data_IF_142513007222
#
_entry.id   IF_142513007222
#
_cell.length_a   1.000
_cell.length_b   1.000
_cell.length_c   1.000
_cell.angle_alpha   90.00
_cell.angle_beta   90.00
_cell.angle_gamma   90.00
#
_symmetry.space_group_name_H-M   'P 1'
#
loop_
_entity.id
_entity.type
_entity.pdbx_description
1 polymer ?
#
# COMPACT_ATOMS: atom_id res chain seq x y z
N UNK A 1 -12.48 20.57 17.15
CA UNK A 1 -13.25 19.46 17.00
C UNK A 1 -12.17 18.74 16.08
N UNK A 2 -11.04 17.88 16.53
CA UNK A 2 -10.68 17.01 15.45
C UNK A 2 -11.08 16.08 15.19
N UNK A 3 -11.68 15.86 13.49
CA UNK A 3 -11.83 14.58 13.27
C UNK A 3 -11.33 13.33 13.90
N UNK A 4 -11.76 12.02 14.09
CA UNK A 4 -11.10 11.30 14.43
C UNK A 4 -10.22 11.06 13.09
N UNK A 5 -8.75 11.22 13.40
CA UNK A 5 -7.87 10.61 12.28
C UNK A 5 -8.21 9.19 12.12
N UNK A 6 -9.41 8.94 11.02
CA UNK A 6 -8.88 7.53 10.07
C UNK A 6 -7.26 7.37 10.51
N UNK A 7 -6.91 6.32 10.51
CA UNK A 7 -6.02 5.31 9.52
C UNK A 7 -5.93 6.05 8.20
N UNK A 8 -5.90 7.78 8.07
CA UNK A 8 -5.76 8.01 6.91
C UNK A 8 -4.87 7.62 5.85
N UNK A 9 -5.24 7.02 4.33
CA UNK A 9 -4.45 6.61 3.51
C UNK A 9 -3.64 8.29 3.24
N UNK A 10 -2.48 8.16 3.36
CA UNK A 10 -1.56 9.42 3.46
C UNK A 10 -0.90 9.55 2.18
N UNK A 11 -1.57 9.95 1.11
CA UNK A 11 -1.54 9.83 -0.54
C UNK A 11 0.34 10.35 -0.93
N UNK A 12 0.23 11.53 -0.11
CA UNK A 12 1.32 12.46 -0.50
C UNK A 12 2.90 12.05 0.15
N UNK A 13 2.40 11.15 1.57
CA UNK A 13 3.07 10.46 1.85
C UNK A 13 3.80 9.09 1.57
N UNK A 14 2.77 8.44 1.20
CA UNK A 14 3.33 7.28 0.09
C UNK A 14 3.96 7.45 -0.95
N UNK A 15 3.12 8.89 -1.58
CA UNK A 15 4.38 9.32 -3.18
C UNK A 15 6.02 9.66 -2.22
N UNK A 16 5.39 10.12 -1.58
CA UNK A 16 7.18 10.96 -0.98
C UNK A 16 7.85 9.38 -0.58
N UNK A 17 6.92 8.97 -0.07
CA UNK A 17 7.91 7.48 0.38
C UNK A 17 8.29 6.38 -1.47
N UNK A 18 7.50 6.43 -2.09
CA UNK A 18 7.93 5.67 -3.49
C UNK A 18 9.39 6.81 -4.23
N UNK A 19 9.78 7.66 -3.58
CA UNK A 19 10.29 8.73 -4.44
C UNK A 19 9.81 9.14 -5.95
N UNK A 20 10.83 9.77 -6.98
CA UNK A 20 10.17 9.76 -8.18
C UNK A 20 10.42 8.57 -9.20
N UNK A 21 8.94 8.51 -9.03
CA UNK A 21 8.45 7.29 -10.17
C UNK A 21 8.08 7.65 -11.63
N UNK A 22 8.59 7.07 -12.38
CA UNK A 22 7.81 6.91 -13.80
C UNK A 22 6.15 7.45 -14.36
N UNK A 23 5.60 6.51 -13.44
CA UNK A 23 4.37 6.27 -13.47
C UNK A 23 3.40 7.61 -12.64
N UNK A 24 2.29 7.68 -13.32
CA UNK A 24 1.35 9.05 -12.95
C UNK A 24 0.95 8.48 -10.95
N UNK A 25 1.06 10.08 -10.68
CA UNK A 25 0.54 10.00 -8.64
C UNK A 25 -0.63 8.95 -9.05
N UNK A 26 -1.66 9.60 -9.90
CA UNK A 26 -2.89 8.50 -10.23
C UNK A 26 -3.19 6.91 -9.72
N UNK A 27 -2.05 6.46 -10.96
CA UNK A 27 -1.56 5.49 -10.91
C UNK A 27 -0.86 4.40 -9.54
N UNK A 28 0.11 5.13 -9.03
CA UNK A 28 0.46 4.88 -7.97
C UNK A 28 -0.46 4.35 -6.70
N UNK A 29 -1.39 5.52 -6.61
CA UNK A 29 -2.35 5.57 -5.45
C UNK A 29 -3.62 4.29 -5.85
N UNK A 30 -3.64 4.17 -6.95
CA UNK A 30 -4.29 2.93 -7.42
C UNK A 30 -3.66 1.74 -7.01
N UNK A 31 -2.42 1.36 -7.69
CA UNK A 31 -1.62 0.18 -7.30
C UNK A 31 -1.51 0.26 -5.74
N UNK A 32 -1.64 1.16 -5.09
CA UNK A 32 -1.56 1.04 -3.16
C UNK A 32 -2.87 1.09 -2.39
N UNK A 33 -3.80 1.05 -2.97
CA UNK A 33 -5.20 0.85 -2.75
C UNK A 33 -5.71 -0.63 -3.28
N UNK A 34 -5.36 -1.31 -4.85
CA UNK A 34 -5.36 -2.37 -5.00
C UNK A 34 -4.53 -3.00 -3.59
N UNK A 35 -3.33 -2.94 -3.58
CA UNK A 35 -2.18 -3.84 -2.68
C UNK A 35 -3.06 -3.74 -1.34
N UNK A 36 -3.71 -2.43 -0.76
CA UNK A 36 -4.75 -2.81 0.80
C UNK A 36 -5.57 -3.60 0.85
N UNK A 37 -6.63 -3.58 -0.66
CA UNK A 37 -7.77 -4.82 -0.84
C UNK A 37 -7.53 -5.78 -0.97
N UNK A 38 -6.22 -6.25 -1.67
CA UNK A 38 -5.41 -7.67 -1.71
C UNK A 38 -4.96 -8.00 0.16
N UNK A 39 -4.32 -7.34 0.95
CA UNK A 39 -3.92 -7.82 2.20
C UNK A 39 -4.92 -7.90 3.21
N UNK A 40 -6.18 -6.85 2.78
CA UNK A 40 -7.37 -6.67 3.50
C UNK A 40 -8.74 -7.97 3.31
N UNK A 41 -8.77 -8.36 2.48
CA UNK A 41 -9.47 -9.20 1.77
C UNK A 41 -9.13 -10.69 1.39
N UNK A 42 -7.66 -10.49 1.48
CA UNK A 42 -6.64 -11.87 0.36
C UNK A 42 -6.03 -12.43 1.27
N UNK A 43 -6.89 -12.18 2.52
CA UNK A 43 -5.73 -12.60 3.81
C UNK A 43 -4.16 -13.05 3.35
N UNK A 44 -3.90 -11.88 2.73
CA UNK A 44 -2.41 -11.98 1.98
C UNK A 44 -1.71 -11.12 2.48
N UNK A 45 -0.53 -12.24 3.12
CA UNK A 45 0.96 -11.41 3.52
C UNK A 45 1.56 -10.34 2.59
N UNK A 46 2.34 -9.20 3.00
CA UNK A 46 3.16 -8.48 1.95
C UNK A 46 3.60 -8.99 0.75
N UNK A 47 4.46 -10.49 1.47
CA UNK A 47 5.37 -11.16 0.72
C UNK A 47 4.25 -11.77 -0.63
N UNK A 48 2.96 -12.23 -0.34
CA UNK A 48 2.32 -12.83 -0.67
C UNK A 48 1.48 -11.90 -2.05
N UNK A 49 1.53 -11.01 -1.67
CA UNK A 49 0.60 -9.38 -2.68
C UNK A 49 2.75 -9.33 -3.52
N UNK A 50 3.61 -9.12 -2.75
CA UNK A 50 5.17 -9.41 -3.56
C UNK A 50 5.19 -10.53 -4.76
N UNK A 51 5.04 -12.11 -4.23
CA UNK A 51 5.52 -12.58 -4.96
C UNK A 51 4.03 -12.84 -6.51
N UNK A 52 2.86 -11.88 -6.24
CA UNK A 52 2.12 -12.20 -7.36
C UNK A 52 2.26 -10.96 -8.54
N UNK A 53 3.26 -10.35 -7.93
CA UNK A 53 3.94 -8.98 -9.02
C UNK A 53 5.26 -9.59 -9.41
N UNK A 54 6.33 -10.16 -9.26
CA UNK A 54 7.17 -10.95 -9.05
C UNK A 54 7.09 -11.72 -10.47
N UNK A 55 5.54 -12.53 -10.00
CA UNK A 55 5.67 -13.22 -11.05
C UNK A 55 4.97 -12.97 -12.67
N UNK A 56 4.79 -11.45 -12.78
CA UNK A 56 4.68 -10.70 -13.66
C UNK A 56 5.41 -9.61 -14.30
N UNK A 57 7.05 -9.82 -13.11
CA UNK A 57 8.22 -8.77 -13.27
C UNK A 57 7.84 -7.28 -13.11
N UNK A 58 7.26 -7.18 -11.89
CA UNK A 58 6.47 -6.34 -11.28
C UNK A 58 6.60 -5.69 -9.77
N UNK A 59 7.18 -6.83 -9.57
CA UNK A 59 7.85 -6.58 -7.98
C UNK A 59 8.15 -6.02 -7.73
N UNK A 60 7.72 -4.68 -6.58
CA UNK A 60 8.19 -3.57 -6.07
C UNK A 60 8.21 -3.52 -4.63
N UNK A 61 9.05 -3.95 -3.67
CA UNK A 61 8.98 -3.98 -2.52
C UNK A 61 8.45 -2.75 -1.61
N UNK A 62 9.00 -1.90 -1.90
CA UNK A 62 9.21 -0.21 -1.60
C UNK A 62 7.67 0.11 -1.87
N UNK A 63 6.97 -0.16 -2.77
CA UNK A 63 5.66 0.02 -3.35
C UNK A 63 4.60 -0.61 -2.32
N UNK A 64 5.01 -1.82 -1.82
CA UNK A 64 3.57 -2.55 -0.95
C UNK A 64 4.16 -2.49 0.54
N UNK A 65 5.61 -1.98 0.63
CA UNK A 65 5.64 -1.69 2.07
C UNK A 65 5.06 -0.06 2.51
N UNK A 66 5.17 0.86 1.54
CA UNK A 66 4.99 2.02 1.68
C UNK A 66 3.42 2.04 1.32
N UNK A 67 2.60 1.42 1.27
CA UNK A 67 1.30 1.04 0.94
C UNK A 67 0.65 0.44 2.33
N UNK A 68 1.21 -0.29 2.66
CA UNK A 68 0.63 -1.06 3.93
C UNK A 68 1.09 0.07 5.20
N UNK A 69 2.01 0.68 5.01
CA UNK A 69 2.21 1.68 5.84
C UNK A 69 1.65 3.19 6.02
N UNK A 70 1.32 3.80 4.49
CA UNK A 70 1.12 4.88 5.06
C UNK A 70 -0.54 4.67 3.75
N UNK A 71 -1.12 4.19 3.36
CA UNK A 71 -2.61 4.00 2.67
C UNK A 71 -3.21 2.88 3.66
N UNK A 72 -2.80 1.86 3.79
CA UNK A 72 -3.75 1.03 5.05
C UNK A 72 -3.18 0.19 6.46
N UNK A 73 -2.53 1.22 6.95
CA UNK A 73 -1.60 0.76 8.34
C UNK A 73 -2.15 -0.03 9.38
N UNK A 74 -4.43 -0.13 9.02
CA UNK A 74 -5.09 -1.21 9.59
C UNK A 74 -4.90 -2.54 9.12
N UNK A 75 -4.20 -2.93 7.98
CA UNK A 75 -3.80 -3.72 7.71
C UNK A 75 -2.22 -4.49 8.44
N UNK A 76 -1.41 -4.05 8.96
CA UNK A 76 -0.34 -4.08 9.73
C UNK A 76 -0.80 -4.44 11.16
N UNK A 77 -1.89 -3.93 12.06
CA UNK A 77 -2.21 -4.70 13.54
C UNK A 77 -2.51 -5.84 13.33
N UNK A 78 -2.61 -6.87 13.86
CA UNK A 78 -2.52 -8.51 14.18
C UNK A 78 -3.79 -7.81 15.16
N UNK A 79 -4.77 -8.81 14.55
CA UNK A 79 -5.97 -8.49 14.93
C UNK A 79 -5.65 -9.22 16.58
N UNK A 80 -6.41 -8.81 17.70
CA UNK A 80 -6.26 -9.13 19.51
C UNK A 80 -6.42 -10.73 19.30
#
# INVERSE_FOLDING_TARGET
MVAPGSAQADEGSYLAALGPQLLPTTSLLTLGRTICDKLRYGGSTPENVLMSWELIGWANPPMVDAAQHELCPDTLAPAP
#
